data_IF_958922882681
#
_entry.id   IF_958922882681
#
_cell.length_a   1.000
_cell.length_b   1.000
_cell.length_c   1.000
_cell.angle_alpha   90.00
_cell.angle_beta   90.00
_cell.angle_gamma   90.00
#
_symmetry.space_group_name_H-M   'P 1'
#
loop_
_entity.id
_entity.type
_entity.pdbx_description
1 polymer ?
#
# COMPACT_ATOMS: atom_id res chain seq x y z
N UNK A 1 5.16 -5.98 -14.47
CA UNK A 1 3.42 -5.83 -13.99
C UNK A 1 3.21 -4.65 -14.14
N UNK A 2 1.47 -3.78 -13.65
CA UNK A 2 1.45 -2.74 -13.19
C UNK A 2 1.54 -2.29 -12.02
N UNK A 3 1.48 -3.63 -10.54
CA UNK A 3 1.26 -3.94 -9.91
C UNK A 3 2.76 -3.28 -9.16
N UNK A 4 3.46 -4.03 -9.46
CA UNK A 4 4.90 -4.18 -9.27
C UNK A 4 5.76 -2.42 -10.04
N UNK A 5 4.99 -2.22 -10.91
CA UNK A 5 5.42 -0.46 -11.58
C UNK A 5 4.59 0.77 -10.77
N UNK A 6 3.31 0.62 -9.69
CA UNK A 6 2.90 1.27 -9.03
C UNK A 6 3.85 0.99 -7.72
N UNK A 7 4.10 -0.01 -7.20
CA UNK A 7 4.79 -0.56 -5.91
C UNK A 7 6.29 0.24 -6.02
N UNK A 8 6.99 0.38 -6.96
CA UNK A 8 8.09 1.42 -7.91
C UNK A 8 7.29 2.43 -7.64
N UNK A 9 6.75 3.08 -7.99
CA UNK A 9 5.94 4.55 -7.59
C UNK A 9 6.17 4.97 -6.05
N UNK A 10 4.93 4.27 -5.76
CA UNK A 10 5.04 4.77 -3.71
C UNK A 10 6.34 4.42 -3.21
N UNK A 11 6.93 3.39 -3.23
CA UNK A 11 8.45 3.16 -2.36
C UNK A 11 9.84 4.67 -2.87
N UNK A 12 9.80 4.71 -4.24
CA UNK A 12 10.36 5.70 -4.57
C UNK A 12 9.91 7.17 -4.30
N UNK A 13 8.43 7.31 -4.41
CA UNK A 13 7.64 8.53 -3.82
C UNK A 13 8.50 8.79 -2.31
N UNK A 14 7.94 7.79 -1.56
CA UNK A 14 8.21 8.06 -0.14
C UNK A 14 9.97 8.00 -0.26
N UNK A 15 10.85 6.98 -0.65
CA UNK A 15 12.47 7.40 -0.49
C UNK A 15 12.87 8.89 -1.36
N UNK A 16 12.07 9.64 -1.99
CA UNK A 16 12.21 11.10 -2.61
C UNK A 16 11.90 11.98 -1.36
N UNK A 17 11.09 11.74 -0.61
CA UNK A 17 10.63 12.33 0.75
C UNK A 17 11.51 12.27 2.13
N UNK A 18 11.60 11.22 2.29
CA UNK A 18 12.76 10.82 3.18
C UNK A 18 13.95 11.39 3.00
N UNK A 19 14.99 10.89 2.14
CA UNK A 19 16.19 11.24 1.31
C UNK A 19 16.22 12.78 1.18
N UNK A 20 15.30 13.52 1.26
CA UNK A 20 15.74 15.08 1.03
C UNK A 20 16.68 15.36 1.65
N UNK A 21 17.07 15.64 2.70
CA UNK A 21 18.09 16.47 3.75
C UNK A 21 18.93 15.38 4.21
N UNK A 22 19.33 14.12 3.50
CA UNK A 22 20.00 13.00 3.70
C UNK A 22 21.18 12.98 2.63
N UNK A 23 20.71 12.78 1.17
CA UNK A 23 20.90 12.41 -0.13
C UNK A 23 20.42 13.27 -0.85
N UNK A 24 20.51 14.25 -1.31
CA UNK A 24 19.54 15.23 -2.31
C UNK A 24 20.14 14.86 -4.07
N UNK A 25 20.52 14.04 -4.29
CA UNK A 25 20.61 13.46 -5.65
C UNK A 25 20.22 12.30 -5.66
N UNK A 26 20.19 11.60 -4.74
CA UNK A 26 19.51 9.92 -4.56
C UNK A 26 17.73 10.33 -4.41
N UNK A 27 17.52 11.68 -3.63
CA UNK A 27 16.04 11.86 -3.48
C UNK A 27 15.51 12.32 -4.78
N UNK A 28 16.05 13.22 -5.24
CA UNK A 28 15.71 13.66 -6.44
C UNK A 28 15.53 12.26 -7.79
N UNK A 29 16.62 11.40 -7.87
CA UNK A 29 16.58 9.93 -8.85
C UNK A 29 15.25 9.28 -8.43
N UNK A 30 15.28 9.23 -6.77
CA UNK A 30 13.40 8.39 -6.22
C UNK A 30 12.66 9.18 -7.17
N UNK A 31 12.21 10.58 -6.45
CA UNK A 31 11.24 11.33 -7.42
C UNK A 31 10.86 11.26 -8.46
N UNK A 32 12.18 11.00 -9.90
CA UNK A 32 12.32 11.32 -11.34
C UNK A 32 11.86 9.39 -11.57
N UNK A 33 11.93 8.59 -10.70
CA UNK A 33 11.48 7.35 -10.84
C UNK A 33 10.43 6.63 -10.74
N UNK A 34 9.87 7.36 -9.60
CA UNK A 34 8.55 7.40 -9.18
C UNK A 34 7.31 8.20 -9.90
N UNK A 35 7.30 9.16 -10.04
CA UNK A 35 6.58 10.03 -11.50
C UNK A 35 6.80 8.97 -12.60
N UNK A 36 7.82 8.88 -12.90
CA UNK A 36 7.89 8.05 -14.38
C UNK A 36 7.31 6.62 -14.10
N UNK A 37 7.38 5.59 -13.34
CA UNK A 37 6.71 4.68 -12.59
C UNK A 37 4.85 4.81 -12.97
N UNK A 38 4.73 5.89 -11.87
CA UNK A 38 3.02 6.55 -11.97
C UNK A 38 2.89 6.34 -13.21
N UNK A 39 3.29 7.14 -14.14
CA UNK A 39 3.23 7.63 -16.24
C UNK A 39 2.93 6.32 -16.83
N UNK A 40 3.77 5.00 -16.36
CA UNK A 40 4.17 4.03 -17.27
C UNK A 40 2.65 3.35 -16.74
N UNK A 41 2.27 3.13 -15.62
CA UNK A 41 1.25 2.42 -14.38
C UNK A 41 -0.05 2.89 -15.42
N UNK A 42 -0.38 4.11 -15.49
CA UNK A 42 -1.43 5.00 -16.01
C UNK A 42 -1.77 4.55 -17.53
N UNK A 43 -0.53 4.63 -18.27
CA UNK A 43 -0.72 3.91 -19.78
C UNK A 43 -0.83 2.63 -19.83
N UNK A 44 -0.57 1.83 -18.98
CA UNK A 44 -0.88 0.36 -19.19
C UNK A 44 -1.83 -0.21 -17.85
N UNK A 45 -2.62 0.08 -17.56
CA UNK A 45 -3.01 -0.32 -16.14
C UNK A 45 -4.00 -1.55 -16.07
N UNK A 46 -3.85 -2.09 -17.22
CA UNK A 46 -3.79 -3.80 -16.86
C UNK A 46 -2.82 -4.85 -17.50
N UNK A 47 -1.99 -4.45 -17.09
CA UNK A 47 -0.62 -4.77 -17.50
C UNK A 47 -0.30 -6.18 -16.01
N UNK A 48 -1.25 -7.15 -16.03
CA UNK A 48 -0.63 -7.75 -14.40
C UNK A 48 0.05 -8.70 -14.71
N UNK A 49 0.50 -9.27 -13.09
CA UNK A 49 1.77 -9.94 -13.82
C UNK A 49 1.23 -11.14 -14.44
N UNK A 50 1.95 -12.07 -15.12
CA UNK A 50 1.92 -13.18 -15.59
C UNK A 50 1.99 -14.39 -14.92
N UNK A 51 1.40 -16.04 -14.64
CA UNK A 51 1.67 -16.91 -13.93
C UNK A 51 2.99 -17.76 -14.84
N UNK A 52 3.74 -17.88 -14.43
CA UNK A 52 4.93 -18.41 -15.24
C UNK A 52 5.95 -19.57 -14.58
N UNK A 53 4.76 -20.82 -13.84
CA UNK A 53 5.35 -21.25 -13.03
C UNK A 53 6.53 -22.15 -13.60
N UNK A 54 6.65 -22.95 -15.10
CA UNK A 54 7.84 -23.17 -15.70
C UNK A 54 9.08 -22.52 -15.95
N UNK A 55 9.20 -21.26 -15.35
CA UNK A 55 10.66 -20.54 -15.65
C UNK A 55 11.12 -20.09 -14.33
N UNK A 56 10.63 -21.23 -13.12
CA UNK A 56 11.25 -20.84 -11.97
C UNK A 56 10.84 -19.37 -11.31
N UNK A 57 10.14 -19.50 -9.59
CA UNK A 57 10.29 -18.14 -9.03
C UNK A 57 8.67 -18.65 -8.51
N UNK A 58 8.29 -17.61 -7.43
CA UNK A 58 6.42 -17.16 -7.08
C UNK A 58 5.86 -16.06 -8.12
N UNK A 59 4.95 -16.66 -8.30
CA UNK A 59 4.44 -15.47 -9.66
C UNK A 59 4.00 -14.09 -9.17
N UNK A 60 3.74 -14.02 -7.69
CA UNK A 60 3.01 -12.88 -6.79
C UNK A 60 2.06 -12.14 -7.94
N UNK A 61 0.88 -13.10 -8.41
CA UNK A 61 0.16 -12.50 -9.44
C UNK A 61 -0.99 -11.58 -8.69
N UNK A 62 -1.46 -10.59 -9.02
CA UNK A 62 -2.89 -10.06 -8.41
C UNK A 62 -3.54 -9.19 -9.73
N UNK A 63 -4.94 -9.70 -9.15
CA UNK A 63 -5.63 -9.10 -10.44
C UNK A 63 -6.34 -7.96 -9.97
N UNK A 64 -6.32 -7.35 -9.01
CA UNK A 64 -6.70 -6.00 -8.75
C UNK A 64 -5.72 -4.95 -8.19
N UNK A 65 -5.21 -3.99 -8.82
CA UNK A 65 -4.46 -3.33 -8.59
C UNK A 65 -4.71 -1.64 -8.16
N UNK A 66 -6.65 -1.77 -7.81
CA UNK A 66 -6.38 -0.67 -7.20
C UNK A 66 -5.67 0.04 -6.00
N UNK A 67 -5.68 -0.82 -5.18
CA UNK A 67 -4.89 -0.58 -4.26
C UNK A 67 -3.85 0.29 -4.00
N UNK A 68 -2.67 -0.75 -4.92
CA UNK A 68 -1.42 -0.38 -5.72
C UNK A 68 -1.63 1.31 -6.00
N UNK A 69 -2.88 1.48 -7.24
CA UNK A 69 -3.26 3.16 -7.24
C UNK A 69 -3.09 3.98 -6.18
N UNK A 70 -3.86 3.89 -5.54
CA UNK A 70 -4.53 3.97 -4.36
C UNK A 70 -2.91 4.42 -3.46
N UNK A 71 -2.28 3.72 -2.60
CA UNK A 71 -0.97 3.76 -2.12
C UNK A 71 -0.13 5.05 -2.99
N UNK A 72 0.25 4.08 -4.41
CA UNK A 72 1.21 5.35 -5.11
C UNK A 72 0.90 6.94 -5.45
N UNK A 73 -0.78 6.93 -5.64
CA UNK A 73 -1.17 8.70 -5.31
C UNK A 73 -0.98 9.37 -4.21
N UNK A 74 -1.18 8.37 -3.00
CA UNK A 74 -0.87 9.08 -1.41
C UNK A 74 0.39 9.24 -1.49
N UNK A 75 1.26 8.14 -1.75
CA UNK A 75 2.80 8.58 -1.81
C UNK A 75 3.23 9.86 -2.56
N UNK A 76 3.06 10.03 -3.83
CA UNK A 76 3.33 10.66 -4.67
C UNK A 76 2.84 12.12 -4.21
N UNK A 77 1.32 12.11 -3.74
CA UNK A 77 0.64 13.29 -3.13
C UNK A 77 1.87 13.82 -1.90
N UNK A 78 1.76 13.17 -1.03
CA UNK A 78 2.70 13.08 0.30
C UNK A 78 4.03 13.90 0.06
N UNK A 79 4.15 13.08 -1.59
CA UNK A 79 5.85 13.99 -1.53
C UNK A 79 6.16 15.16 -2.51
N UNK A 80 5.20 15.34 -3.01
CA UNK A 80 4.69 16.21 -4.02
C UNK A 80 4.22 17.72 -4.12
N UNK A 81 2.96 17.26 -3.32
CA UNK A 81 2.15 18.41 -3.45
C UNK A 81 0.98 18.39 -4.68
N UNK A 82 1.42 17.78 -5.12
CA UNK A 82 0.66 17.81 -6.76
C UNK A 82 -1.05 17.46 -6.59
N UNK A 83 -1.91 18.11 -7.15
CA UNK A 83 -3.09 18.36 -6.65
C UNK A 83 -3.63 16.95 -7.85
N UNK A 84 -3.37 16.33 -9.24
CA UNK A 84 -3.64 15.35 -9.38
C UNK A 84 -3.36 14.28 -8.51
N UNK A 85 -2.48 14.00 -7.98
CA UNK A 85 -1.98 12.56 -7.39
C UNK A 85 -2.88 12.74 -6.11
N UNK A 86 -3.97 14.26 -5.65
CA UNK A 86 -4.71 14.07 -4.26
C UNK A 86 -6.07 13.44 -5.01
N UNK A 87 -6.47 14.40 -6.14
CA UNK A 87 -7.49 13.71 -7.02
C UNK A 87 -7.64 12.53 -7.04
N UNK A 88 -6.38 11.62 -7.45
CA UNK A 88 -6.48 9.87 -7.83
C UNK A 88 -6.57 9.33 -6.69
N UNK A 89 -6.01 9.69 -5.77
CA UNK A 89 -6.26 9.09 -4.11
C UNK A 89 -7.48 8.89 -3.76
N UNK A 90 -8.20 10.04 -3.88
CA UNK A 90 -9.42 10.12 -3.80
C UNK A 90 -10.69 9.57 -4.47
N UNK A 91 -10.81 9.15 -5.72
CA UNK A 91 -11.31 8.97 -6.42
C UNK A 91 -11.12 7.39 -6.04
N UNK A 92 -10.16 6.68 -5.61
CA UNK A 92 -10.06 5.45 -5.11
C UNK A 92 -10.83 5.16 -3.26
N UNK A 93 -11.33 6.20 -2.83
CA UNK A 93 -12.29 6.47 -1.90
C UNK A 93 -12.29 5.13 -1.11
N UNK A 94 -12.86 3.84 -1.52
CA UNK A 94 -12.85 2.54 -1.59
C UNK A 94 -12.05 1.63 -0.78
N UNK A 95 -10.46 2.10 -1.22
CA UNK A 95 -9.52 1.48 -1.04
C UNK A 95 -9.01 2.23 0.54
N UNK A 96 -9.39 3.18 1.00
CA UNK A 96 -9.33 3.62 2.43
C UNK A 96 -9.82 2.76 3.59
N UNK A 97 -8.72 2.05 3.62
CA UNK A 97 -8.64 0.95 4.84
C UNK A 97 -7.54 1.10 5.29
N UNK A 98 -7.35 0.40 6.71
CA UNK A 98 -6.03 0.45 7.68
C UNK A 98 -6.29 -1.39 7.63
N UNK A 99 -6.80 -2.63 7.50
CA UNK A 99 -6.50 -3.59 7.60
C UNK A 99 -5.09 -4.37 7.60
N UNK A 100 -5.24 -5.56 7.78
CA UNK A 100 -3.86 -6.40 7.45
C UNK A 100 -3.10 -6.28 6.24
N UNK A 101 -2.19 -5.61 5.47
CA UNK A 101 -1.56 -5.17 4.08
C UNK A 101 -0.83 -6.34 4.07
N UNK A 102 -1.00 -7.03 2.72
CA UNK A 102 0.24 -8.19 1.97
C UNK A 102 0.87 -7.57 1.11
N UNK A 103 0.98 -8.79 0.09
CA UNK A 103 1.88 -8.27 -0.87
C UNK A 103 0.78 -8.31 -2.46
N UNK A 104 -0.19 -8.31 -2.42
CA UNK A 104 -1.50 -8.35 -3.20
C UNK A 104 -2.51 -7.41 -2.60
N UNK A 105 -2.43 -6.71 -1.54
CA UNK A 105 -3.45 -5.59 -0.74
C UNK A 105 -2.31 -4.66 -0.12
N UNK A 106 -1.59 -3.55 -0.65
CA UNK A 106 -1.15 -2.73 -0.61
C UNK A 106 -1.63 -1.45 0.17
N UNK A 107 -3.35 -1.19 0.28
CA UNK A 107 -4.28 0.32 0.41
C UNK A 107 -3.63 0.55 2.27
N UNK A 108 -3.46 0.02 2.61
CA UNK A 108 -3.12 -0.10 4.25
C UNK A 108 -1.77 1.30 4.35
N UNK A 109 -1.20 0.45 3.56
CA UNK A 109 0.58 1.28 3.37
C UNK A 109 0.29 2.42 2.83
N UNK A 110 -0.92 3.04 1.79
CA UNK A 110 -1.11 4.76 1.99
C UNK A 110 -2.13 5.11 2.93
N UNK A 111 -2.82 4.93 3.30
CA UNK A 111 -4.12 4.71 4.47
C UNK A 111 -3.23 5.43 5.82
N UNK A 112 -1.99 4.54 6.16
CA UNK A 112 -1.10 5.12 7.01
C UNK A 112 -0.45 5.91 7.33
N UNK A 113 0.52 6.23 5.61
CA UNK A 113 0.66 7.44 5.19
C UNK A 113 0.10 8.75 5.64
N UNK A 114 -1.10 8.51 4.50
CA UNK A 114 -1.88 10.06 4.87
C UNK A 114 -2.29 10.07 6.04
N UNK A 115 -2.40 8.98 6.98
CA UNK A 115 -2.68 9.63 8.61
C UNK A 115 -1.50 10.28 9.24
N UNK A 116 -0.02 9.69 9.34
CA UNK A 116 0.68 9.58 10.00
C UNK A 116 1.29 10.97 9.60
N UNK A 117 1.37 11.08 8.07
CA UNK A 117 2.41 12.17 7.29
C UNK A 117 1.29 13.00 7.13
N UNK A 118 0.26 12.73 6.44
CA UNK A 118 -0.65 14.11 5.97
C UNK A 118 -1.67 14.50 6.86
N UNK A 119 -1.82 14.00 7.94
CA UNK A 119 -2.69 14.18 9.03
C UNK A 119 -3.87 13.86 8.62
N UNK A 120 -4.36 13.10 7.57
CA UNK A 120 -5.49 13.05 7.43
C UNK A 120 -6.46 12.44 8.40
N UNK A 121 -7.42 13.23 8.67
CA UNK A 121 -8.28 12.64 9.81
C UNK A 121 -9.64 11.58 9.47
N UNK A 122 -9.87 11.18 7.85
CA UNK A 122 -10.62 9.94 7.68
C UNK A 122 -9.85 9.23 7.91
N UNK A 123 -8.45 8.71 7.23
CA UNK A 123 -7.16 7.79 7.05
C UNK A 123 -6.68 7.27 8.83
N UNK A 124 -6.68 8.40 9.43
CA UNK A 124 -6.41 8.01 10.81
C UNK A 124 -7.60 7.57 11.58
N UNK A 125 -8.81 8.15 11.14
CA UNK A 125 -10.27 7.09 11.93
C UNK A 125 -9.69 6.02 11.11
N UNK A 126 -10.02 5.55 9.71
CA UNK A 126 -9.34 4.06 9.53
C UNK A 126 -8.40 3.18 10.01
N UNK A 127 -7.16 3.87 10.80
CA UNK A 127 -6.25 3.15 11.26
C UNK A 127 -7.11 3.11 13.04
N UNK A 128 -7.80 3.77 14.01
CA UNK A 128 -8.66 3.50 14.72
C UNK A 128 -9.52 2.49 14.89
N UNK A 129 -10.11 2.36 13.59
CA UNK A 129 -11.31 0.94 12.95
C UNK A 129 -10.85 -0.07 13.06
N UNK A 130 -9.71 -0.28 12.05
CA UNK A 130 -8.77 -1.39 12.12
C UNK A 130 -8.44 -1.90 13.54
N UNK A 131 -7.49 -0.94 14.74
CA UNK A 131 -6.96 -1.67 15.86
C UNK A 131 -8.23 -2.24 16.59
N UNK A 132 -9.34 -1.49 16.44
CA UNK A 132 -10.53 -1.80 17.46
C UNK A 132 -10.84 -3.16 16.96
N UNK A 133 -11.42 -3.24 15.33
CA UNK A 133 -11.30 -4.60 14.88
C UNK A 133 -10.31 -5.73 15.49
N UNK A 134 -8.49 -5.57 15.80
CA UNK A 134 -7.85 -6.58 15.99
C UNK A 134 -8.17 -6.44 17.47
N UNK A 135 -8.52 -5.81 18.29
CA UNK A 135 -9.23 -5.82 19.83
C UNK A 135 -9.82 -7.04 19.94
N UNK A 136 -11.37 -6.58 19.27
CA UNK A 136 -12.19 -7.41 19.39
C UNK A 136 -11.67 -8.59 19.05
N UNK A 137 -11.10 -9.20 18.14
CA UNK A 137 -10.75 -10.82 17.52
C UNK A 137 -9.95 -11.39 19.04
N UNK A 138 -8.99 -10.36 19.39
CA UNK A 138 -7.98 -10.83 20.85
C UNK A 138 -9.07 -11.48 21.57
N UNK A 139 -9.86 -10.06 21.92
CA UNK A 139 -10.47 -10.25 23.21
C UNK A 139 -12.04 -10.97 23.04
N UNK A 140 -12.24 -11.41 22.19
CA UNK A 140 -14.01 -12.03 22.03
C UNK A 140 -13.87 -13.76 22.19
N UNK A 141 -13.05 -14.34 23.30
CA UNK A 141 -13.03 -15.39 23.23
C UNK A 141 -12.53 -16.37 22.83
N UNK A 142 -12.25 -16.08 21.24
CA UNK A 142 -11.98 -17.03 20.12
C UNK A 142 -10.78 -17.53 20.19
N UNK A 143 -9.49 -17.19 20.72
CA UNK A 143 -8.31 -17.94 21.35
C UNK A 143 -7.50 -17.76 22.91
N UNK A 144 -7.03 -18.40 23.39
CA UNK A 144 -6.08 -18.23 24.87
C UNK A 144 -4.64 -17.84 24.56
N UNK A 145 -4.44 -17.29 23.39
CA UNK A 145 -3.43 -16.76 23.31
C UNK A 145 -3.40 -15.41 22.56
N UNK A 146 -4.57 -14.45 22.91
CA UNK A 146 -4.94 -13.53 22.62
C UNK A 146 -4.08 -12.83 21.09
N UNK A 147 -4.33 -13.90 20.17
CA UNK A 147 -4.05 -13.89 18.59
C UNK A 147 -4.94 -13.29 18.48
N UNK A 148 -5.22 -12.05 17.16
CA UNK A 148 -6.19 -11.74 16.66
C UNK A 148 -6.28 -12.56 15.23
N UNK A 149 -5.47 -13.56 14.77
CA UNK A 149 -6.12 -14.75 14.41
C UNK A 149 -7.38 -15.15 14.12
N UNK A 150 -8.44 -15.25 13.19
CA UNK A 150 -9.36 -16.28 13.73
C UNK A 150 -9.48 -17.41 13.33
N UNK A 151 -9.71 -18.52 13.65
CA UNK A 151 -9.59 -19.53 13.67
C UNK A 151 -9.74 -20.55 12.30
N UNK A 152 -9.99 -20.19 10.74
CA UNK A 152 -9.79 -20.02 10.28
C UNK A 152 -8.43 -19.90 8.93
N UNK A 153 -8.17 -18.46 9.55
CA UNK A 153 -7.25 -17.25 9.09
C UNK A 153 -5.34 -18.36 9.29
N UNK A 154 -5.21 -19.21 9.21
CA UNK A 154 -3.98 -20.09 9.44
C UNK A 154 -3.65 -20.08 7.98
N UNK A 155 -3.78 -19.45 7.10
CA UNK A 155 -3.01 -19.37 6.18
C UNK A 155 -1.70 -19.96 5.32
N UNK A 156 -1.65 -19.39 4.51
CA UNK A 156 0.40 -19.27 3.95
C UNK A 156 0.99 -17.62 4.50
N UNK A 157 1.53 -17.91 5.45
CA UNK A 157 2.13 -16.49 5.56
C UNK A 157 1.19 -15.53 6.57
N UNK A 158 0.36 -16.31 7.81
CA UNK A 158 -0.53 -16.10 8.42
C UNK A 158 0.67 -15.50 9.80
N UNK A 159 1.41 -15.31 9.72
CA UNK A 159 2.38 -15.10 10.85
C UNK A 159 2.67 -13.62 10.63
N UNK A 160 2.33 -12.91 9.49
CA UNK A 160 2.37 -11.90 8.98
C UNK A 160 1.21 -10.91 9.05
N UNK A 161 0.10 -12.16 8.76
CA UNK A 161 -0.88 -11.46 9.16
C UNK A 161 -1.53 -11.39 10.47
N UNK A 162 -0.83 -11.81 11.69
CA UNK A 162 -1.18 -11.98 13.20
C UNK A 162 -1.21 -10.26 13.37
#
# INVERSE_FOLDING_TARGET
STAATLNLAATAAQCARIWKSIDADFSARCLVAAEKAWQAANANPAMLAAEFPELGGGAYGDGNVSDEFYWAAAELYLTTGKSEYQTSYTSLADNLSAKAMFWADTAALGTISLAVVGKDAAARAAVITAADEVLVNMYGNSNGYLSPLTSNNYQWGSNADA
#
